data_IF_626962382277
#
_entry.id   IF_626962382277
#
_cell.length_a   1.000
_cell.length_b   1.000
_cell.length_c   1.000
_cell.angle_alpha   90.00
_cell.angle_beta   90.00
_cell.angle_gamma   90.00
#
_symmetry.space_group_name_H-M   'P 1'
#
loop_
_entity.id
_entity.type
_entity.pdbx_description
1 polymer ?
#
# COMPACT_ATOMS: atom_id res chain seq x y z
N UNK A 1 43.84 -14.99 -65.05
CA UNK A 1 42.74 -14.54 -64.54
C UNK A 1 41.89 -15.39 -63.59
N UNK A 2 41.87 -14.99 -62.33
CA UNK A 2 41.13 -15.45 -60.89
C UNK A 2 40.00 -14.68 -60.94
N UNK A 3 39.05 -15.11 -60.14
CA UNK A 3 37.68 -14.81 -60.66
C UNK A 3 37.01 -14.99 -59.00
N UNK A 4 37.91 -13.75 -58.03
CA UNK A 4 36.97 -13.63 -56.89
C UNK A 4 35.83 -13.66 -56.57
N UNK A 5 34.95 -14.74 -55.63
CA UNK A 5 33.59 -14.78 -55.35
C UNK A 5 33.89 -13.58 -53.99
N UNK A 6 33.03 -12.75 -53.80
CA UNK A 6 32.43 -12.12 -52.83
C UNK A 6 31.36 -12.55 -52.09
N UNK A 7 31.18 -13.08 -51.18
CA UNK A 7 30.05 -13.47 -50.45
C UNK A 7 29.38 -12.29 -49.24
N UNK A 8 28.98 -11.64 -50.07
CA UNK A 8 28.24 -11.03 -48.83
C UNK A 8 27.19 -11.57 -47.53
N UNK A 9 27.93 -11.55 -46.15
CA UNK A 9 26.99 -11.99 -44.93
C UNK A 9 25.90 -11.15 -44.72
N UNK A 10 24.78 -11.08 -44.79
CA UNK A 10 23.65 -10.67 -44.21
C UNK A 10 23.54 -10.31 -42.53
N UNK A 11 23.85 -9.70 -42.18
CA UNK A 11 23.70 -9.49 -40.63
C UNK A 11 21.91 -9.31 -40.19
N UNK A 12 21.30 -10.30 -40.13
CA UNK A 12 20.07 -10.73 -38.92
C UNK A 12 19.97 -9.94 -37.69
N UNK A 13 19.61 -8.71 -37.72
CA UNK A 13 19.15 -8.12 -36.40
C UNK A 13 17.76 -8.84 -35.82
N UNK A 14 18.44 -9.17 -34.88
CA UNK A 14 17.37 -9.86 -34.22
C UNK A 14 16.53 -8.57 -33.65
N UNK A 15 15.30 -8.54 -33.80
CA UNK A 15 14.56 -7.79 -32.72
C UNK A 15 14.15 -8.30 -32.01
N UNK A 16 15.12 -7.38 -30.58
CA UNK A 16 14.35 -8.23 -29.35
C UNK A 16 13.19 -7.51 -28.90
N UNK A 17 12.26 -8.48 -28.88
CA UNK A 17 10.42 -8.13 -28.43
C UNK A 17 11.03 -7.27 -26.93
N UNK A 18 10.69 -6.03 -27.14
CA UNK A 18 9.80 -5.48 -25.54
C UNK A 18 8.64 -6.17 -25.17
N UNK A 19 8.88 -7.48 -24.01
CA UNK A 19 7.64 -8.15 -23.17
C UNK A 19 7.35 -6.42 -23.20
N UNK A 20 5.78 -5.57 -23.87
CA UNK A 20 4.65 -5.19 -22.95
C UNK A 20 4.70 -5.74 -21.44
N UNK A 21 5.11 -5.43 -20.64
CA UNK A 21 4.63 -5.35 -19.12
C UNK A 21 3.17 -5.84 -18.86
N UNK A 22 2.86 -6.90 -19.00
CA UNK A 22 1.11 -7.25 -18.52
C UNK A 22 0.86 -6.41 -17.39
N UNK A 23 -0.17 -5.39 -17.96
CA UNK A 23 -1.07 -4.58 -16.79
C UNK A 23 -1.36 -5.82 -16.15
N UNK A 24 -1.19 -5.28 -14.49
CA UNK A 24 -1.80 -6.45 -13.72
C UNK A 24 -3.60 -6.21 -13.46
N UNK A 25 -3.78 -7.76 -13.56
CA UNK A 25 -5.05 -7.83 -13.53
C UNK A 25 -5.68 -7.75 -12.15
N UNK A 26 -6.33 -6.39 -12.13
CA UNK A 26 -7.51 -6.09 -11.37
C UNK A 26 -8.19 -6.52 -10.70
N UNK A 27 -8.43 -7.43 -9.66
CA UNK A 27 -9.46 -8.13 -9.34
C UNK A 27 -10.73 -7.34 -8.40
N UNK A 28 -11.81 -7.32 -8.89
CA UNK A 28 -12.74 -6.44 -8.18
C UNK A 28 -12.98 -7.09 -6.77
N UNK A 29 -12.45 -6.42 -5.83
CA UNK A 29 -12.98 -6.49 -4.43
C UNK A 29 -14.82 -6.97 -4.40
N UNK A 30 -14.92 -8.48 -3.68
CA UNK A 30 -16.60 -8.53 -3.50
C UNK A 30 -16.89 -7.62 -2.74
N UNK A 31 -18.14 -6.82 -2.86
CA UNK A 31 -18.70 -6.09 -1.55
C UNK A 31 -19.45 -6.82 -0.97
N UNK A 32 -19.08 -6.47 0.57
CA UNK A 32 -19.22 -7.36 1.57
C UNK A 32 -18.48 -8.23 2.27
N UNK A 33 -17.22 -8.77 2.10
CA UNK A 33 -16.22 -9.17 2.53
C UNK A 33 -15.92 -8.97 3.83
N UNK A 34 -15.79 -9.81 4.85
CA UNK A 34 -15.01 -8.88 6.03
C UNK A 34 -13.77 -8.49 6.03
N UNK A 35 -13.85 -7.41 7.06
CA UNK A 35 -12.31 -6.96 7.33
C UNK A 35 -10.97 -7.95 7.12
N UNK A 36 -10.45 -7.96 6.40
CA UNK A 36 -9.47 -9.49 5.56
C UNK A 36 -9.81 -10.80 4.95
N UNK A 37 -11.01 -9.92 4.29
CA UNK A 37 -11.43 -10.89 3.04
C UNK A 37 -10.13 -10.93 1.84
N UNK A 38 -9.33 -11.13 1.82
CA UNK A 38 -8.16 -11.44 0.66
C UNK A 38 -6.52 -10.86 1.40
N UNK A 39 -5.96 -11.96 2.18
CA UNK A 39 -4.60 -11.84 1.95
C UNK A 39 -3.83 -11.23 0.61
N UNK A 40 -3.76 -10.27 1.14
CA UNK A 40 -2.59 -9.43 0.30
C UNK A 40 -1.02 -9.65 0.28
N UNK A 41 -1.11 -10.43 1.38
CA UNK A 41 0.66 -10.69 1.42
C UNK A 41 0.53 -12.45 2.19
N UNK A 42 1.91 -12.94 1.60
CA UNK A 42 1.75 -14.10 2.01
C UNK A 42 2.65 -14.16 3.33
N UNK A 43 2.87 -15.53 4.26
CA UNK A 43 3.54 -15.84 5.38
C UNK A 43 5.07 -15.39 5.17
N UNK A 44 5.70 -14.66 5.85
CA UNK A 44 7.52 -14.26 5.29
C UNK A 44 7.49 -12.81 4.60
N UNK A 45 6.11 -12.39 3.91
CA UNK A 45 6.59 -11.23 3.16
C UNK A 45 6.51 -9.84 3.86
N UNK A 46 7.37 -9.05 4.16
CA UNK A 46 7.63 -8.12 4.77
C UNK A 46 7.01 -6.80 4.41
N UNK A 47 5.93 -6.36 5.09
CA UNK A 47 5.44 -5.05 4.93
C UNK A 47 5.04 -4.24 6.10
N UNK A 48 4.25 -2.65 5.77
CA UNK A 48 4.34 -1.71 6.92
C UNK A 48 2.62 -1.16 5.78
N UNK A 49 1.90 -0.92 7.11
CA UNK A 49 0.39 -0.55 6.10
C UNK A 49 -0.34 0.00 7.17
N UNK A 50 -1.59 0.70 6.30
CA UNK A 50 -2.39 1.52 7.19
C UNK A 50 -3.65 1.34 6.78
N UNK A 51 -4.68 0.92 7.61
CA UNK A 51 -6.13 0.91 7.04
C UNK A 51 -7.32 2.01 7.58
N UNK A 52 -7.88 2.92 7.17
CA UNK A 52 -8.82 3.78 7.38
C UNK A 52 -10.07 3.53 7.47
N UNK A 53 -10.66 3.55 8.42
CA UNK A 53 -11.61 2.98 8.97
C UNK A 53 -12.84 4.04 9.00
N UNK A 54 -14.07 3.18 9.29
CA UNK A 54 -15.07 4.16 9.52
C UNK A 54 -15.11 5.35 10.36
N UNK A 55 -15.77 6.54 10.37
CA UNK A 55 -16.11 7.79 10.90
C UNK A 55 -17.59 7.75 10.77
N UNK A 56 -18.30 8.73 11.30
CA UNK A 56 -19.58 9.28 11.42
C UNK A 56 -19.30 10.18 10.06
N UNK A 57 -19.44 9.75 9.59
CA UNK A 57 -19.51 11.08 7.93
C UNK A 57 -18.83 10.02 6.56
N UNK A 58 -18.20 10.98 5.33
CA UNK A 58 -18.21 10.20 4.43
C UNK A 58 -16.27 10.07 4.40
N UNK A 59 -16.11 9.56 5.35
CA UNK A 59 -14.99 9.00 5.77
C UNK A 59 -14.40 8.12 4.11
N UNK A 60 -13.23 7.93 3.47
CA UNK A 60 -12.77 6.59 2.85
C UNK A 60 -12.51 5.42 3.67
N UNK A 61 -12.64 4.61 3.02
CA UNK A 61 -13.01 3.24 4.04
C UNK A 61 -11.82 2.59 3.39
N UNK A 62 -10.70 2.18 2.99
CA UNK A 62 -9.43 1.61 2.78
C UNK A 62 -8.25 0.83 3.78
N UNK A 63 -7.57 -0.09 2.93
CA UNK A 63 -5.86 -0.62 2.92
C UNK A 63 -5.44 -0.26 2.21
N UNK A 64 -4.00 -0.01 2.97
CA UNK A 64 -3.15 0.81 1.88
C UNK A 64 -2.16 -0.23 2.61
N UNK A 65 -0.98 -0.91 1.65
CA UNK A 65 0.29 -1.98 2.30
C UNK A 65 1.03 -1.76 1.30
N UNK A 66 2.21 -1.82 2.00
CA UNK A 66 4.26 -1.38 1.44
C UNK A 66 4.40 -2.65 1.55
N UNK A 67 5.13 -2.73 0.50
CA UNK A 67 5.84 -4.37 0.73
C UNK A 67 7.57 -3.65 0.37
N UNK A 68 8.70 -4.42 0.76
CA UNK A 68 10.27 -4.41 1.17
C UNK A 68 10.53 -4.28 -0.43
N UNK A 69 10.03 -5.10 -0.95
CA UNK A 69 10.29 -4.91 -2.89
C UNK A 69 9.33 -3.80 -3.97
N UNK A 70 8.95 -2.65 -3.01
CA UNK A 70 8.65 -1.44 -3.95
C UNK A 70 6.79 -1.65 -3.80
N UNK A 71 6.50 -3.03 -3.80
CA UNK A 71 4.66 -3.16 -3.95
C UNK A 71 4.24 -2.72 -3.40
N UNK A 72 2.84 -1.79 -3.75
CA UNK A 72 2.01 -1.39 -3.52
C UNK A 72 0.71 -1.64 -3.48
N UNK A 73 0.04 -2.36 -2.51
CA UNK A 73 -1.51 -2.87 -2.50
C UNK A 73 -2.48 -1.72 -1.78
N UNK A 74 -3.74 -1.10 -2.26
CA UNK A 74 -4.54 -0.69 -2.18
C UNK A 74 -5.54 -1.58 -2.19
N UNK A 75 -6.72 -1.68 -1.36
CA UNK A 75 -7.92 -1.99 -1.05
C UNK A 75 -9.12 -1.23 -1.06
N UNK A 76 -9.42 -0.33 -1.86
CA UNK A 76 -10.61 0.10 -1.00
C UNK A 76 -11.94 -0.08 -1.32
N UNK A 77 -12.91 0.84 -0.54
CA UNK A 77 -14.35 -0.16 -0.44
C UNK A 77 -15.18 0.79 -0.27
N UNK A 78 -15.14 2.06 0.54
CA UNK A 78 -16.09 2.82 0.33
C UNK A 78 -15.83 4.12 0.51
N UNK A 79 -16.56 5.10 -0.20
CA UNK A 79 -15.95 6.71 -0.13
C UNK A 79 -14.54 6.56 -0.55
N UNK A 80 -14.27 6.14 -1.59
CA UNK A 80 -12.41 5.69 -2.13
C UNK A 80 -13.20 6.09 -4.02
N UNK A 81 -12.28 6.66 -4.88
CA UNK A 81 -12.53 6.71 -6.38
C UNK A 81 -11.97 4.94 -6.56
N UNK A 82 -11.16 4.52 -6.04
CA UNK A 82 -11.05 3.43 -6.68
C UNK A 82 -11.46 1.99 -5.65
N UNK A 83 -12.61 1.78 -6.20
CA UNK A 83 -12.90 0.41 -5.68
C UNK A 83 -12.50 -0.80 -5.91
N UNK A 84 -11.98 -1.83 -4.48
CA UNK A 84 -11.59 -2.98 -4.91
C UNK A 84 -10.06 -2.93 -4.80
N UNK A 85 -9.03 -3.62 -5.27
CA UNK A 85 -7.58 -4.05 -5.03
C UNK A 85 -6.62 -3.29 -6.33
N UNK A 86 -6.55 -2.82 -6.29
CA UNK A 86 -5.53 -1.78 -6.93
C UNK A 86 -3.70 -1.87 -6.69
N UNK A 87 -2.94 -2.76 -7.46
CA UNK A 87 -1.62 -2.59 -7.40
C UNK A 87 -0.54 -1.20 -8.05
N UNK A 88 0.30 -0.96 -7.82
CA UNK A 88 1.64 -0.56 -8.24
C UNK A 88 2.75 -0.26 -7.78
N UNK A 89 4.01 0.04 -8.12
CA UNK A 89 5.35 -0.31 -7.77
C UNK A 89 5.58 1.19 -7.14
N UNK A 90 6.50 1.48 -6.32
CA UNK A 90 7.12 2.54 -6.31
C UNK A 90 8.28 2.52 -5.57
N UNK A 91 9.78 3.05 -5.43
CA UNK A 91 10.76 2.77 -5.31
C UNK A 91 10.85 1.82 -4.06
N UNK A 92 11.70 0.57 -3.98
CA UNK A 92 11.85 0.30 -2.35
C UNK A 92 12.11 0.87 -1.19
N UNK A 93 13.18 2.13 -1.20
CA UNK A 93 13.44 2.75 -0.33
C UNK A 93 12.35 3.02 0.41
N UNK A 94 11.15 3.64 -0.39
CA UNK A 94 9.56 3.94 0.31
C UNK A 94 9.24 3.37 1.21
N UNK A 95 9.50 1.54 1.29
CA UNK A 95 9.34 0.72 2.54
C UNK A 95 9.82 1.16 3.97
N UNK A 96 11.85 1.60 3.45
CA UNK A 96 12.27 1.70 4.77
C UNK A 96 12.24 3.15 5.26
N UNK A 97 11.48 4.42 4.78
CA UNK A 97 11.17 5.49 4.72
C UNK A 97 9.89 5.10 6.03
N UNK A 98 8.83 4.81 5.47
CA UNK A 98 7.50 4.43 6.20
C UNK A 98 8.06 3.79 7.65
N UNK A 99 9.03 2.34 7.50
CA UNK A 99 9.05 1.74 8.30
C UNK A 99 9.64 2.32 9.59
N UNK A 100 10.44 3.58 8.75
CA UNK A 100 11.63 4.21 9.67
C UNK A 100 10.73 4.90 11.11
N UNK A 101 9.18 5.88 10.06
CA UNK A 101 8.41 6.16 10.61
C UNK A 101 7.41 6.22 11.50
N UNK A 102 7.53 4.30 11.24
CA UNK A 102 6.82 3.67 12.41
C UNK A 102 7.50 3.62 13.80
N UNK A 103 8.74 3.29 13.61
CA UNK A 103 9.34 3.13 14.41
C UNK A 103 9.88 4.45 15.14
N UNK A 104 9.77 5.55 14.51
CA UNK A 104 10.05 6.95 15.01
C UNK A 104 9.11 7.13 16.36
N UNK A 105 8.00 6.84 15.72
CA UNK A 105 6.32 7.65 16.33
C UNK A 105 6.47 6.63 17.41
N UNK A 106 7.17 5.24 17.70
CA UNK A 106 6.97 4.37 18.74
C UNK A 106 5.26 3.62 18.51
N UNK A 107 4.24 3.91 17.41
CA UNK A 107 3.24 4.11 17.44
C UNK A 107 3.13 2.61 17.61
N UNK A 108 3.49 1.19 17.25
CA UNK A 108 3.19 0.37 17.35
C UNK A 108 3.62 -0.38 19.05
N UNK A 109 4.54 0.39 19.59
CA UNK A 109 4.50 0.53 20.86
C UNK A 109 3.57 0.94 21.98
N UNK A 110 2.59 1.97 21.60
CA UNK A 110 1.26 2.00 21.86
C UNK A 110 0.54 1.80 22.68
N UNK A 111 0.53 1.36 24.22
CA UNK A 111 -0.29 0.82 24.62
C UNK A 111 -1.66 1.83 24.24
N UNK A 112 -2.70 1.30 23.68
CA UNK A 112 -4.11 2.12 23.87
C UNK A 112 -4.61 2.70 25.09
N UNK A 113 -4.19 3.64 25.36
CA UNK A 113 -4.39 4.71 26.24
C UNK A 113 -5.78 4.73 26.21
N UNK A 114 -6.61 4.10 27.24
CA UNK A 114 -8.19 3.88 27.33
C UNK A 114 -8.77 5.63 27.71
N UNK A 115 -8.19 6.29 27.01
CA UNK A 115 -8.77 7.86 27.09
C UNK A 115 -10.16 8.39 27.03
N UNK A 116 -10.69 9.18 26.91
CA UNK A 116 -11.56 9.97 26.59
C UNK A 116 -11.42 9.86 25.23
N UNK A 117 -12.27 9.47 23.99
CA UNK A 117 -12.21 9.89 23.17
C UNK A 117 -13.41 10.18 22.47
N UNK A 118 -12.98 11.42 21.15
CA UNK A 118 -14.68 11.69 20.82
C UNK A 118 -15.04 11.05 19.67
N UNK A 119 -16.56 11.33 20.42
CA UNK A 119 -17.22 9.50 19.04
C UNK A 119 -17.04 10.67 17.27
N UNK A 120 -17.26 9.39 16.66
CA UNK A 120 -17.42 9.83 15.69
C UNK A 120 -16.21 10.05 14.26
N UNK A 121 -14.88 10.31 15.15
CA UNK A 121 -13.97 10.51 14.53
C UNK A 121 -13.34 9.28 13.58
N UNK A 122 -12.21 9.70 12.58
CA UNK A 122 -11.43 8.37 12.21
C UNK A 122 -11.04 7.64 13.00
N UNK A 123 -10.60 6.40 12.67
CA UNK A 123 -9.94 5.45 13.07
C UNK A 123 -8.74 4.92 12.20
N UNK A 124 -7.82 5.19 12.54
CA UNK A 124 -6.41 4.85 11.60
C UNK A 124 -5.81 3.40 12.25
N UNK A 125 -5.89 1.86 11.64
CA UNK A 125 -5.01 1.14 11.91
C UNK A 125 -3.55 1.42 11.44
N UNK A 126 -2.53 0.87 12.11
CA UNK A 126 -1.16 0.81 11.15
C UNK A 126 -0.54 -0.27 11.45
N UNK A 127 -0.01 -1.30 10.94
CA UNK A 127 0.08 -2.46 10.91
C UNK A 127 1.98 -2.41 10.16
N UNK A 128 2.28 -4.00 10.78
CA UNK A 128 4.17 -4.01 10.58
C UNK A 128 3.60 -5.58 10.56
N UNK A 129 4.54 -6.30 9.60
CA UNK A 129 4.74 -7.83 9.48
C UNK A 129 5.99 -7.96 10.19
N UNK A 130 6.11 -8.92 11.16
CA UNK A 130 7.23 -9.26 11.67
C UNK A 130 8.12 -10.40 10.48
N UNK A 131 9.32 -10.38 10.80
CA UNK A 131 10.34 -10.84 9.72
C UNK A 131 10.40 -12.46 9.76
N UNK A 132 10.02 -12.71 10.86
CA UNK A 132 10.76 -14.05 10.74
C UNK A 132 8.99 -15.04 11.04
N UNK A 133 8.02 -14.92 11.77
CA UNK A 133 7.65 -15.47 12.40
C UNK A 133 6.16 -15.39 11.12
N UNK A 134 5.86 -14.77 10.29
CA UNK A 134 4.75 -14.57 9.59
C UNK A 134 3.70 -13.58 10.39
N UNK A 135 3.45 -13.02 11.92
CA UNK A 135 3.20 -12.15 12.56
C UNK A 135 2.65 -10.49 12.18
N UNK A 136 1.98 -10.31 12.34
CA UNK A 136 1.32 -8.86 11.96
C UNK A 136 1.38 -7.92 13.30
N UNK A 137 2.25 -7.24 13.24
CA UNK A 137 1.76 -6.22 15.00
C UNK A 137 0.76 -5.34 14.28
N UNK A 138 -0.48 -5.04 15.08
CA UNK A 138 -1.42 -3.89 14.83
C UNK A 138 -1.59 -3.12 16.10
N UNK A 139 -1.37 -1.67 15.93
CA UNK A 139 -2.53 -0.61 16.59
C UNK A 139 -3.28 0.00 16.09
N UNK A 140 -4.43 0.54 16.88
CA UNK A 140 -5.93 1.19 16.21
C UNK A 140 -5.58 2.46 16.69
N UNK A 141 -5.31 3.27 15.75
CA UNK A 141 -5.83 4.91 16.77
C UNK A 141 -6.65 5.87 16.47
N UNK A 142 -7.29 6.47 17.51
CA UNK A 142 -8.63 6.92 16.90
C UNK A 142 -8.57 8.75 16.73
N UNK A 143 -8.39 9.06 16.09
CA UNK A 143 -8.14 10.66 15.69
C UNK A 143 -9.05 11.65 16.70
N UNK A 144 -10.23 11.09 17.66
CA UNK A 144 -10.66 12.13 18.71
C UNK A 144 -9.85 11.84 19.53
N UNK A 145 -9.10 10.81 20.35
CA UNK A 145 -8.51 10.77 21.16
C UNK A 145 -7.55 11.36 21.89
N UNK A 146 -6.85 12.50 22.83
CA UNK A 146 -5.96 13.30 23.36
C UNK A 146 -4.85 12.82 22.70
N UNK A 147 -3.75 13.58 21.92
CA UNK A 147 -2.61 13.25 21.73
C UNK A 147 -2.62 12.13 20.19
N UNK A 148 -3.44 11.80 19.75
CA UNK A 148 -3.32 11.22 18.75
C UNK A 148 -3.76 11.22 16.75
N UNK A 149 -4.59 12.60 17.54
CA UNK A 149 -4.82 13.86 15.90
C UNK A 149 -3.89 13.95 15.01
N UNK A 150 -2.65 14.28 15.72
CA UNK A 150 -1.51 14.62 14.74
C UNK A 150 -0.80 13.58 14.53
N UNK A 151 -0.51 12.33 15.56
CA UNK A 151 0.17 10.96 15.39
C UNK A 151 -0.74 10.60 14.14
N UNK A 152 -2.21 10.43 14.05
CA UNK A 152 -2.67 9.56 12.54
C UNK A 152 -2.56 10.62 11.35
N UNK A 153 -2.66 12.29 11.79
CA UNK A 153 -2.61 12.83 10.02
C UNK A 153 -1.14 12.62 9.87
N UNK A 154 -0.18 12.58 10.65
CA UNK A 154 1.54 12.13 10.40
C UNK A 154 1.29 11.19 9.44
N UNK A 155 1.52 9.96 10.04
CA UNK A 155 1.27 8.49 9.57
C UNK A 155 0.76 8.45 8.58
N UNK A 156 -1.13 8.75 8.52
CA UNK A 156 -1.31 8.59 7.26
C UNK A 156 -1.11 9.35 6.05
N UNK A 157 -0.98 10.76 6.36
CA UNK A 157 -0.37 11.41 5.15
C UNK A 157 1.00 11.19 4.54
N UNK A 158 1.96 10.21 5.48
CA UNK A 158 3.13 10.06 4.62
C UNK A 158 2.97 9.21 3.83
N UNK A 159 2.28 7.57 4.50
CA UNK A 159 1.49 6.58 3.70
C UNK A 159 0.77 6.54 2.38
N UNK A 160 0.06 8.48 1.88
CA UNK A 160 -0.63 8.94 0.81
C UNK A 160 0.53 9.78 0.01
N UNK A 161 1.52 10.89 1.08
CA UNK A 161 2.29 11.08 -0.03
C UNK A 161 3.33 10.18 -1.19
N UNK A 162 4.11 9.27 -0.07
CA UNK A 162 5.48 8.57 -0.63
C UNK A 162 4.91 7.74 -1.76
N UNK A 163 3.57 7.19 -1.52
CA UNK A 163 2.89 6.18 -2.30
C UNK A 163 1.94 6.32 -3.77
N UNK A 164 1.61 8.00 -3.26
CA UNK A 164 1.19 8.88 -4.40
C UNK A 164 -0.81 8.05 -4.36
N UNK A 165 -1.11 7.74 -3.24
CA UNK A 165 -3.05 7.25 -3.75
C UNK A 165 -3.73 7.86 -3.27
N UNK A 166 -3.11 9.15 -2.94
CA UNK A 166 -3.88 10.37 -2.93
C UNK A 166 -5.23 10.74 -3.71
N UNK A 167 -4.84 10.62 -5.14
CA UNK A 167 -6.29 10.11 -6.46
C UNK A 167 -7.10 9.15 -6.21
N UNK A 168 -6.92 7.70 -5.33
CA UNK A 168 -7.37 6.86 -5.16
C UNK A 168 -8.37 7.29 -3.93
N UNK A 169 -7.85 7.56 -2.75
CA UNK A 169 -8.45 7.77 -1.61
C UNK A 169 -10.04 9.44 -1.89
N UNK A 170 -9.13 10.21 -3.22
CA UNK A 170 -10.47 11.02 -3.53
C UNK A 170 -12.14 10.49 -3.97
N UNK A 171 -12.93 10.96 -2.93
CA UNK A 171 -14.19 10.51 -2.96
C UNK A 171 -14.63 10.65 -4.43
N UNK A 172 -15.54 9.59 -4.83
CA UNK A 172 -16.17 9.17 -6.53
C UNK A 172 -16.90 10.71 -6.89
N UNK A 173 -16.96 11.16 -8.11
CA UNK A 173 -17.11 12.48 -8.59
C UNK A 173 -18.44 12.54 -8.93
#
# INVERSE_FOLDING_TARGET
MKTGLVVLALAGMAFTGIALAEKPEVKPYAAGAPFGGIPVWTPGEKFVGVSGGTCSGNCPVYELYVFEDGRVVFSGRKNTSKVGVWNKKVAPEIYAELLTTIVRTKVLDEQIKRGTCLKGRSVLTVMRSASDTGDVRTVMLNSGCEGYADLVKQIEGQFIEFTGVDRWLAPPK
#
